data_IF_822992553372
#
_entry.id   IF_822992553372
#
_cell.length_a   1.000
_cell.length_b   1.000
_cell.length_c   1.000
_cell.angle_alpha   90.00
_cell.angle_beta   90.00
_cell.angle_gamma   90.00
#
_symmetry.space_group_name_H-M   'P 1'
#
loop_
_entity.id
_entity.type
_entity.pdbx_description
1 polymer ?
#
# COMPACT_ATOMS: atom_id res chain seq x y z
N UNK A 1 -1.29 -1.97 -53.37
CA UNK A 1 -0.57 -2.30 -51.84
C UNK A 1 -1.51 -0.91 -51.01
N UNK A 2 -1.15 0.42 -51.88
CA UNK A 2 -1.90 1.48 -50.83
C UNK A 2 -3.75 1.50 -49.72
N UNK A 3 -4.27 0.88 -51.00
CA UNK A 3 -5.32 0.26 -50.56
C UNK A 3 -5.99 -0.53 -49.40
N UNK A 4 -4.96 -1.48 -49.07
CA UNK A 4 -4.87 -2.63 -47.95
C UNK A 4 -3.86 -2.05 -46.99
N UNK A 5 -3.35 -1.21 -46.84
CA UNK A 5 -2.93 -0.45 -45.67
C UNK A 5 -4.09 0.49 -44.99
N UNK A 6 -4.72 1.17 -45.84
CA UNK A 6 -5.85 2.15 -45.50
C UNK A 6 -6.44 1.39 -44.70
N UNK A 7 -7.03 0.34 -45.15
CA UNK A 7 -8.09 -0.57 -44.65
C UNK A 7 -8.00 -0.18 -43.39
N UNK A 8 -6.28 -1.51 -43.30
CA UNK A 8 -5.96 -2.06 -42.20
C UNK A 8 -5.74 -1.32 -41.02
N UNK A 9 -5.27 0.05 -41.26
CA UNK A 9 -4.92 1.42 -41.00
C UNK A 9 -7.00 1.63 -40.14
N UNK A 10 -7.54 1.65 -40.45
CA UNK A 10 -8.85 1.73 -40.50
C UNK A 10 -9.51 0.93 -39.81
N UNK A 11 -9.10 -0.61 -39.93
CA UNK A 11 -9.93 -1.41 -39.00
C UNK A 11 -8.84 -1.55 -37.60
N UNK A 12 -8.16 -0.86 -37.35
CA UNK A 12 -7.27 -0.87 -36.02
C UNK A 12 -7.59 0.31 -35.11
N UNK A 13 -7.94 1.47 -36.07
CA UNK A 13 -8.58 2.70 -35.07
C UNK A 13 -10.28 1.92 -34.87
N UNK A 14 -10.86 1.11 -35.60
CA UNK A 14 -12.11 0.98 -35.03
C UNK A 14 -12.04 0.12 -34.06
N UNK A 15 -10.79 -1.00 -34.10
CA UNK A 15 -10.69 -1.40 -32.95
C UNK A 15 -10.62 -0.75 -31.70
N UNK A 16 -9.24 0.29 -31.75
CA UNK A 16 -9.16 1.28 -30.48
C UNK A 16 -10.26 1.72 -29.88
N UNK A 17 -10.98 2.58 -31.17
CA UNK A 17 -12.46 3.19 -30.65
C UNK A 17 -13.56 2.27 -29.76
N UNK A 18 -13.98 1.08 -30.40
CA UNK A 18 -14.53 -0.25 -29.67
C UNK A 18 -13.69 -0.13 -28.52
N UNK A 19 -12.86 -0.22 -28.14
CA UNK A 19 -12.58 -0.35 -26.60
C UNK A 19 -12.41 0.56 -25.74
N UNK A 20 -12.24 1.68 -26.09
CA UNK A 20 -12.41 2.99 -25.79
C UNK A 20 -14.10 3.48 -25.54
N UNK A 21 -14.59 3.04 -25.96
CA UNK A 21 -16.11 3.05 -25.97
C UNK A 21 -16.98 2.22 -24.78
N UNK A 22 -15.64 0.89 -25.20
CA UNK A 22 -16.75 -0.13 -24.11
C UNK A 22 -15.70 0.48 -22.44
N UNK A 23 -14.66 1.07 -22.19
CA UNK A 23 -14.01 1.36 -20.94
C UNK A 23 -14.85 2.42 -20.52
N UNK A 24 -15.17 3.44 -21.20
CA UNK A 24 -16.40 4.64 -20.64
C UNK A 24 -17.10 3.96 -20.38
N UNK A 25 -17.78 3.05 -20.83
CA UNK A 25 -19.39 2.22 -20.44
C UNK A 25 -19.06 1.77 -19.18
N UNK A 26 -18.14 0.82 -19.02
CA UNK A 26 -17.30 0.12 -17.70
C UNK A 26 -17.15 1.41 -16.55
N UNK A 27 -16.35 2.09 -16.86
CA UNK A 27 -16.16 3.14 -16.12
C UNK A 27 -17.05 4.09 -15.53
N UNK A 28 -18.28 4.56 -16.35
CA UNK A 28 -19.34 4.82 -16.51
C UNK A 28 -20.42 4.14 -15.18
N UNK A 29 -20.06 2.54 -15.38
CA UNK A 29 -21.02 2.38 -14.58
C UNK A 29 -20.58 2.05 -13.30
N UNK A 30 -19.00 1.61 -13.28
CA UNK A 30 -18.12 1.80 -12.06
C UNK A 30 -18.98 3.65 -10.91
N UNK A 31 -18.96 4.19 -11.44
CA UNK A 31 -19.36 5.53 -11.17
C UNK A 31 -20.63 5.69 -10.57
N UNK A 32 -21.48 4.45 -11.28
CA UNK A 32 -22.68 4.67 -10.69
C UNK A 32 -23.16 3.32 -9.48
N UNK A 33 -22.48 2.89 -9.19
CA UNK A 33 -22.05 1.56 -8.39
C UNK A 33 -21.33 2.41 -7.43
N UNK A 34 -20.65 3.34 -7.01
CA UNK A 34 -20.04 4.05 -6.13
C UNK A 34 -18.24 3.38 -5.88
N UNK A 35 -18.20 2.57 -7.32
CA UNK A 35 -16.86 1.88 -6.76
C UNK A 35 -15.55 2.99 -7.07
N UNK A 36 -15.55 3.76 -7.67
CA UNK A 36 -15.16 5.03 -8.32
C UNK A 36 -15.66 6.33 -8.26
N UNK A 37 -15.03 7.47 -7.98
CA UNK A 37 -16.14 8.79 -8.19
C UNK A 37 -16.30 8.99 -9.08
N UNK A 38 -15.36 9.76 -9.82
CA UNK A 38 -15.34 10.00 -11.18
C UNK A 38 -14.16 9.35 -12.16
N UNK A 39 -14.13 9.77 -13.76
CA UNK A 39 -13.03 9.19 -14.50
C UNK A 39 -13.11 10.45 -15.59
N UNK A 40 -11.87 10.51 -16.30
CA UNK A 40 -11.59 11.19 -17.48
C UNK A 40 -11.10 10.75 -18.24
N UNK A 41 -11.20 11.15 -19.41
CA UNK A 41 -10.81 10.57 -20.90
C UNK A 41 -10.30 11.30 -21.58
N UNK A 42 -8.68 11.12 -22.31
CA UNK A 42 -7.51 11.80 -22.99
C UNK A 42 -6.97 12.98 -22.24
N UNK A 43 -6.94 12.65 -21.53
CA UNK A 43 -6.28 13.72 -19.98
C UNK A 43 -4.89 14.06 -20.60
N UNK A 44 -4.23 15.06 -21.24
CA UNK A 44 -3.15 15.48 -21.40
C UNK A 44 -2.55 16.38 -20.11
N UNK A 45 -1.35 16.17 -19.60
CA UNK A 45 -0.76 16.68 -18.98
C UNK A 45 0.75 17.51 -18.99
N UNK A 46 1.56 18.32 -18.58
CA UNK A 46 2.41 19.22 -18.33
C UNK A 46 3.43 18.62 -17.78
N UNK A 47 4.62 18.70 -17.77
CA UNK A 47 6.36 18.38 -16.38
C UNK A 47 6.08 19.68 -15.86
N UNK A 48 5.70 19.54 -15.12
CA UNK A 48 5.61 20.65 -14.00
C UNK A 48 6.82 21.43 -13.72
N UNK A 49 6.61 22.74 -13.59
CA UNK A 49 8.01 23.72 -13.92
C UNK A 49 7.88 24.59 -15.71
N UNK A 50 6.90 23.64 -16.47
CA UNK A 50 7.10 24.12 -17.84
C UNK A 50 5.60 23.98 -18.35
N UNK A 51 5.56 25.64 -19.47
CA UNK A 51 4.42 26.23 -20.24
C UNK A 51 3.58 25.22 -21.02
N UNK A 52 4.28 24.33 -21.55
CA UNK A 52 3.69 23.33 -22.52
C UNK A 52 2.92 22.24 -22.19
N UNK A 53 1.42 22.15 -22.83
CA UNK A 53 0.27 21.85 -21.67
C UNK A 53 0.12 20.38 -22.15
N UNK A 54 1.02 19.92 -23.43
CA UNK A 54 0.59 18.47 -24.12
C UNK A 54 1.46 17.51 -24.12
N UNK A 55 2.04 17.40 -22.74
CA UNK A 55 3.49 16.36 -22.68
C UNK A 55 3.59 14.80 -22.89
N UNK A 56 2.15 14.79 -21.99
CA UNK A 56 2.09 13.07 -21.44
C UNK A 56 0.25 12.91 -21.62
N UNK A 57 0.15 11.89 -22.26
CA UNK A 57 -1.44 11.60 -22.18
C UNK A 57 -1.47 10.55 -21.27
N UNK A 58 -2.42 10.54 -21.13
CA UNK A 58 -3.65 9.19 -20.04
C UNK A 58 -4.72 9.29 -20.82
N UNK A 59 -5.14 8.09 -21.52
CA UNK A 59 -6.33 7.59 -22.31
C UNK A 59 -7.22 8.00 -21.31
N UNK A 60 -6.87 7.43 -19.54
CA UNK A 60 -8.01 7.39 -18.59
C UNK A 60 -7.16 7.65 -17.26
N UNK A 61 -8.09 9.05 -16.87
CA UNK A 61 -7.97 9.12 -15.31
C UNK A 61 -8.63 8.68 -14.42
N UNK A 62 -8.27 7.58 -13.31
CA UNK A 62 -9.41 7.19 -12.30
C UNK A 62 -9.62 8.10 -11.23
N UNK A 63 -10.77 8.79 -10.60
CA UNK A 63 -10.60 9.39 -9.37
C UNK A 63 -11.49 8.66 -8.16
N UNK A 64 -10.25 7.98 -7.21
CA UNK A 64 -10.81 6.91 -6.41
C UNK A 64 -11.44 7.77 -5.68
N UNK A 65 -12.46 6.95 -4.36
CA UNK A 65 -13.36 6.92 -3.43
C UNK A 65 -12.49 7.75 -2.34
N UNK A 66 -11.24 7.63 -1.67
CA UNK A 66 -10.33 8.54 -1.34
C UNK A 66 -9.76 10.21 -2.25
N UNK A 67 -10.04 10.33 -2.97
CA UNK A 67 -9.52 11.60 -3.73
C UNK A 67 -8.36 11.73 -4.06
N UNK A 68 -7.85 10.08 -4.29
CA UNK A 68 -6.49 9.75 -5.44
C UNK A 68 -6.57 9.52 -6.84
N UNK A 69 -5.52 9.22 -7.51
CA UNK A 69 -5.66 9.10 -8.53
C UNK A 69 -5.17 7.36 -9.52
N UNK A 70 -5.90 6.61 -10.42
CA UNK A 70 -5.41 6.31 -11.14
C UNK A 70 -5.12 6.37 -12.73
N UNK A 71 -4.18 6.22 -12.93
CA UNK A 71 -3.37 6.60 -14.56
C UNK A 71 -3.36 5.32 -15.19
N UNK A 72 -3.69 5.35 -16.35
CA UNK A 72 -4.72 4.20 -17.68
C UNK A 72 -4.01 4.67 -18.98
N UNK A 73 -2.89 3.95 -19.68
CA UNK A 73 -2.99 3.72 -20.55
C UNK A 73 -3.24 2.43 -21.05
N UNK A 74 -3.96 2.61 -22.28
CA UNK A 74 -5.11 1.29 -22.54
C UNK A 74 -4.77 0.68 -24.02
N UNK A 75 -4.68 -0.17 -24.37
CA UNK A 75 -4.15 -0.98 -25.66
C UNK A 75 -5.01 -2.65 -26.53
N UNK A 76 -6.30 -2.47 -27.61
CA UNK A 76 -6.46 -3.40 -27.77
C UNK A 76 -5.71 -4.54 -27.59
N UNK A 77 -3.72 -4.46 -27.93
CA UNK A 77 -3.49 -5.76 -28.04
C UNK A 77 -1.90 -5.12 -27.77
N UNK A 78 -1.73 -6.06 -26.83
CA UNK A 78 0.41 -6.10 -26.72
C UNK A 78 1.25 -5.89 -27.65
N UNK A 79 1.68 -4.79 -27.90
CA UNK A 79 2.76 -4.73 -28.51
C UNK A 79 4.02 -4.13 -27.72
N UNK A 80 4.93 -4.84 -27.93
CA UNK A 80 6.71 -4.41 -27.14
C UNK A 80 6.79 -2.95 -27.67
N UNK A 81 7.22 -2.77 -28.59
CA UNK A 81 6.83 -1.45 -29.41
C UNK A 81 6.71 -0.31 -29.16
N UNK A 82 4.91 -1.00 -28.97
CA UNK A 82 3.97 0.39 -28.84
C UNK A 82 4.25 0.85 -27.58
N UNK A 83 4.07 -0.06 -26.45
CA UNK A 83 3.97 -0.22 -25.20
C UNK A 83 5.36 0.94 -24.31
N UNK A 84 6.15 1.64 -25.49
CA UNK A 84 7.34 2.45 -24.79
C UNK A 84 6.84 3.85 -25.25
N UNK A 85 5.85 4.01 -25.43
CA UNK A 85 5.16 5.44 -25.95
C UNK A 85 4.02 5.29 -24.41
N UNK A 86 3.16 4.48 -24.10
CA UNK A 86 2.58 4.43 -23.54
C UNK A 86 3.15 4.50 -21.71
N UNK A 87 4.15 3.66 -21.69
CA UNK A 87 5.21 3.77 -20.35
C UNK A 87 5.67 5.27 -20.68
N UNK A 88 6.12 6.01 -21.40
CA UNK A 88 7.13 7.14 -21.52
C UNK A 88 5.82 8.44 -20.90
N UNK A 89 4.26 8.14 -21.58
CA UNK A 89 3.81 9.28 -20.69
C UNK A 89 3.05 8.71 -19.54
N UNK A 90 3.14 7.24 -18.77
CA UNK A 90 2.47 7.22 -17.75
C UNK A 90 3.63 7.30 -16.84
N UNK A 91 5.32 7.32 -17.03
CA UNK A 91 6.49 7.91 -16.54
C UNK A 91 5.76 9.72 -16.29
N UNK A 92 6.03 10.43 -17.34
CA UNK A 92 5.53 11.33 -16.84
C UNK A 92 4.46 11.79 -16.21
N UNK A 93 3.66 11.63 -16.28
CA UNK A 93 2.34 11.75 -15.22
C UNK A 93 2.54 11.75 -13.83
N UNK A 94 3.22 10.42 -13.85
CA UNK A 94 3.19 9.61 -12.30
C UNK A 94 4.87 10.59 -11.73
N UNK A 95 5.81 10.99 -12.10
CA UNK A 95 7.03 11.75 -11.92
C UNK A 95 6.88 13.21 -11.89
N UNK A 96 5.83 13.89 -12.69
CA UNK A 96 6.26 14.94 -13.82
C UNK A 96 4.98 15.65 -13.27
N UNK A 97 3.69 15.57 -13.36
CA UNK A 97 2.63 16.39 -13.33
C UNK A 97 2.10 16.70 -11.90
N UNK A 98 1.25 17.50 -11.97
CA UNK A 98 0.83 18.27 -10.76
C UNK A 98 0.09 17.57 -9.52
N UNK A 99 -0.51 16.65 -10.15
CA UNK A 99 -1.28 15.23 -9.84
C UNK A 99 -0.10 14.14 -8.88
N UNK A 100 0.92 14.11 -9.53
CA UNK A 100 2.16 12.81 -8.98
C UNK A 100 2.03 12.60 -7.70
N UNK A 101 1.89 13.37 -6.98
CA UNK A 101 1.63 13.33 -5.26
C UNK A 101 0.47 12.44 -4.73
N UNK A 102 -0.49 12.11 -5.47
CA UNK A 102 -2.02 11.76 -5.07
C UNK A 102 -1.88 10.37 -6.29
N UNK A 103 -0.89 9.90 -6.80
CA UNK A 103 -1.01 8.95 -8.04
C UNK A 103 -0.63 7.43 -7.40
N UNK A 104 -2.03 6.40 -7.31
CA UNK A 104 -1.63 5.68 -6.08
C UNK A 104 -1.52 4.19 -7.19
N UNK A 105 -1.62 4.04 -8.43
CA UNK A 105 -1.01 3.09 -9.56
C UNK A 105 -1.21 4.13 -11.21
N UNK A 106 -0.02 3.25 -11.89
CA UNK A 106 -0.59 3.95 -13.16
C UNK A 106 -0.01 2.44 -13.93
N UNK A 107 -1.29 2.28 -14.93
CA UNK A 107 -1.67 0.75 -15.42
C UNK A 107 -1.72 1.00 -16.93
N UNK A 108 -0.97 -0.17 -17.29
CA UNK A 108 -1.27 -0.70 -18.96
C UNK A 108 -2.28 -1.91 -18.86
N UNK A 109 -3.37 -0.96 -19.45
CA UNK A 109 -4.41 -2.01 -19.76
C UNK A 109 -4.53 -2.69 -21.34
N UNK A 110 -5.54 -4.13 -20.09
CA UNK A 110 -5.12 -4.28 -22.16
C UNK A 110 -6.82 -5.49 -22.12
N UNK A 111 -7.21 -5.50 -23.03
CA UNK A 111 -8.41 -6.93 -22.90
C UNK A 111 -8.03 -8.13 -22.29
N UNK A 112 -9.25 -8.99 -21.72
CA UNK A 112 -8.95 -10.24 -21.22
C UNK A 112 -8.08 -11.17 -22.57
N UNK A 113 -8.41 -11.41 -23.42
CA UNK A 113 -7.77 -11.92 -24.40
C UNK A 113 -6.38 -11.97 -24.49
N UNK A 114 -5.87 -11.20 -24.49
CA UNK A 114 -4.33 -10.71 -24.14
C UNK A 114 -4.00 -11.56 -22.89
N UNK A 115 -4.47 -12.58 -22.13
CA UNK A 115 -4.32 -13.48 -21.55
C UNK A 115 -3.58 -14.52 -22.16
N UNK A 116 -3.84 -14.68 -23.26
CA UNK A 116 -3.42 -15.51 -24.10
C UNK A 116 -2.68 -14.89 -25.31
N UNK A 117 -1.99 -13.89 -25.10
CA UNK A 117 -0.85 -13.49 -26.17
C UNK A 117 0.31 -13.92 -25.15
N UNK A 118 1.50 -14.67 -25.77
CA UNK A 118 2.27 -15.08 -25.30
C UNK A 118 3.84 -13.88 -24.86
N UNK A 119 3.66 -12.97 -25.66
CA UNK A 119 4.94 -11.54 -25.71
C UNK A 119 3.99 -10.82 -24.21
N UNK A 120 2.47 -10.45 -24.14
CA UNK A 120 2.24 -10.04 -22.80
C UNK A 120 2.25 -10.98 -21.80
N UNK A 121 2.55 -12.22 -21.35
CA UNK A 121 2.91 -12.96 -20.36
C UNK A 121 4.10 -12.75 -20.25
N UNK A 122 4.94 -13.26 -21.40
CA UNK A 122 6.28 -13.05 -21.33
C UNK A 122 6.98 -11.72 -20.86
N UNK A 123 6.34 -10.62 -21.10
CA UNK A 123 6.26 -9.35 -20.59
C UNK A 123 6.63 -9.24 -19.51
N UNK A 124 5.13 -9.41 -18.83
CA UNK A 124 4.70 -9.20 -17.30
C UNK A 124 6.03 -10.47 -16.58
N UNK A 125 6.34 -11.04 -16.97
CA UNK A 125 7.23 -11.94 -16.09
C UNK A 125 8.29 -11.68 -16.09
N UNK A 126 8.82 -10.63 -16.89
CA UNK A 126 10.30 -10.25 -17.03
C UNK A 126 10.44 -9.39 -15.95
N UNK A 127 9.18 -8.04 -16.01
CA UNK A 127 8.66 -6.94 -15.06
C UNK A 127 8.84 -7.16 -13.95
N UNK A 128 8.45 -8.82 -13.52
CA UNK A 128 8.46 -9.25 -12.23
C UNK A 128 9.69 -9.68 -11.62
N UNK A 129 10.66 -10.68 -12.47
CA UNK A 129 11.77 -10.82 -12.41
C UNK A 129 12.87 -9.93 -12.60
N UNK A 130 12.80 -8.72 -13.46
CA UNK A 130 13.26 -7.83 -13.00
C UNK A 130 14.40 -8.09 -14.18
N UNK A 131 13.89 -8.68 -15.04
CA UNK A 131 14.63 -8.66 -16.45
C UNK A 131 14.05 -7.68 -17.36
N UNK A 132 13.66 -6.83 -17.52
CA UNK A 132 12.39 -5.99 -18.05
C UNK A 132 12.61 -4.58 -17.30
N UNK A 133 12.38 -3.19 -17.67
CA UNK A 133 11.33 -2.43 -17.15
C UNK A 133 10.72 -1.66 -17.35
N UNK A 134 9.24 -1.19 -16.93
CA UNK A 134 8.36 -0.62 -16.88
C UNK A 134 8.25 0.10 -16.03
N UNK A 135 7.61 1.42 -16.74
CA UNK A 135 7.28 2.76 -15.35
C UNK A 135 5.83 2.55 -15.22
N UNK A 136 5.08 1.47 -15.58
CA UNK A 136 3.82 1.59 -14.96
C UNK A 136 3.70 0.51 -13.56
N UNK A 137 3.34 0.68 -12.83
CA UNK A 137 3.10 -0.16 -11.99
C UNK A 137 2.48 -1.38 -11.79
N UNK A 138 1.34 -1.28 -12.57
CA UNK A 138 0.46 -2.43 -12.75
C UNK A 138 0.51 -2.43 -14.43
N UNK A 139 0.31 -3.72 -15.20
CA UNK A 139 -0.05 -4.16 -16.31
C UNK A 139 -0.68 -4.90 -16.22
N UNK A 140 -2.51 -5.02 -16.33
CA UNK A 140 -3.46 -5.49 -16.21
C UNK A 140 -4.06 -5.94 -17.13
N UNK A 141 -5.04 -6.95 -17.23
CA UNK A 141 -5.81 -7.15 -17.82
C UNK A 141 -7.32 -6.61 -17.38
N UNK A 142 -8.44 -6.28 -17.99
CA UNK A 142 -9.99 -5.86 -17.69
C UNK A 142 -10.24 -6.38 -16.49
N UNK A 143 -10.52 -7.82 -16.19
CA UNK A 143 -11.04 -8.05 -15.18
C UNK A 143 -10.24 -8.06 -14.14
N UNK A 144 -8.92 -8.40 -14.09
CA UNK A 144 -7.85 -7.83 -13.04
C UNK A 144 -7.59 -6.42 -12.54
N UNK A 145 -8.17 -5.83 -13.46
CA UNK A 145 -8.03 -3.96 -12.85
C UNK A 145 -9.82 -3.91 -12.05
N UNK A 146 -10.90 -4.60 -12.46
CA UNK A 146 -12.11 -4.39 -11.90
C UNK A 146 -11.86 -5.00 -10.38
N UNK A 147 -11.09 -6.22 -10.20
CA UNK A 147 -10.50 -6.92 -9.18
C UNK A 147 -9.64 -5.85 -8.28
N UNK A 148 -8.89 -5.34 -8.75
CA UNK A 148 -8.31 -4.24 -8.14
C UNK A 148 -9.09 -2.95 -7.95
N UNK A 149 -9.89 -2.55 -8.23
CA UNK A 149 -10.46 -1.56 -7.95
C UNK A 149 -12.03 -2.13 -6.81
N UNK A 150 -12.58 -3.30 -6.89
CA UNK A 150 -12.87 -3.64 -5.37
C UNK A 150 -12.47 -4.03 -4.42
N UNK A 151 -10.80 -4.40 -4.49
CA UNK A 151 -10.20 -4.34 -3.63
C UNK A 151 -9.80 -3.20 -2.85
N UNK A 152 -9.37 -1.85 -4.00
CA UNK A 152 -9.56 -0.58 -3.03
C UNK A 152 -10.75 0.28 -2.52
N UNK A 153 -11.71 0.08 -3.14
CA UNK A 153 -13.26 0.13 -2.36
C UNK A 153 -13.24 -0.59 -1.14
N UNK A 154 -13.40 -1.35 -1.49
CA UNK A 154 -13.28 -2.26 0.45
C UNK A 154 -12.61 -2.18 1.34
N UNK A 155 -11.18 -1.13 1.01
CA UNK A 155 -9.95 -0.60 2.08
C UNK A 155 -10.90 0.35 2.00
N UNK A 156 -11.02 1.36 1.17
CA UNK A 156 -11.67 2.81 1.43
C UNK A 156 -13.09 2.82 2.28
N UNK A 157 -13.60 1.81 2.02
CA UNK A 157 -14.98 1.93 2.57
C UNK A 157 -15.09 1.51 3.90
N UNK A 158 -14.26 0.42 4.15
CA UNK A 158 -13.75 0.00 5.67
C UNK A 158 -13.33 1.08 6.20
N UNK A 159 -12.51 2.35 6.02
CA UNK A 159 -11.66 3.24 6.23
C UNK A 159 -13.15 4.81 6.25
N UNK A 160 -14.14 4.72 5.50
CA UNK A 160 -15.51 5.70 5.58
C UNK A 160 -16.20 5.47 6.37
N UNK A 161 -16.68 4.12 6.28
CA UNK A 161 -18.23 3.39 6.83
C UNK A 161 -17.10 4.24 8.89
N UNK A 162 -16.19 4.24 9.15
CA UNK A 162 -15.43 4.62 10.21
C UNK A 162 -15.92 6.28 10.20
N UNK A 163 -15.44 6.95 9.26
CA UNK A 163 -15.43 8.57 9.38
C UNK A 163 -17.16 9.07 9.94
N UNK A 164 -18.15 8.63 9.00
CA UNK A 164 -19.59 8.93 9.24
C UNK A 164 -19.96 9.13 10.32
N UNK A 165 -19.54 7.82 11.10
CA UNK A 165 -20.03 7.26 12.87
C UNK A 165 -19.33 8.13 13.62
N UNK A 166 -18.48 9.61 13.02
CA UNK A 166 -17.91 10.63 14.09
C UNK A 166 -19.46 12.28 13.73
N UNK A 167 -19.48 12.04 12.56
CA UNK A 167 -20.50 12.78 12.36
C UNK A 167 -21.84 12.98 12.94
N UNK A 168 -22.48 11.88 13.12
CA UNK A 168 -24.13 10.97 13.55
C UNK A 168 -24.03 11.79 15.23
N UNK A 169 -23.05 11.59 16.33
CA UNK A 169 -22.83 11.45 17.67
C UNK A 169 -22.32 12.55 18.11
N UNK A 170 -23.19 13.08 18.71
CA UNK A 170 -22.72 14.17 19.83
C UNK A 170 -21.78 13.87 20.67
N UNK A 171 -21.06 14.39 21.58
CA UNK A 171 -19.69 14.44 22.52
C UNK A 171 -20.03 12.97 23.83
N UNK A 172 -21.20 13.30 24.10
CA UNK A 172 -21.66 12.64 25.39
C UNK A 172 -22.13 10.92 24.75
N UNK A 173 -22.38 11.08 23.55
CA UNK A 173 -22.40 9.52 23.04
C UNK A 173 -21.37 8.78 22.50
N UNK A 174 -20.07 9.46 22.87
CA UNK A 174 -19.03 8.73 22.83
C UNK A 174 -17.90 7.89 23.49
N UNK A 175 -18.57 7.91 25.40
CA UNK A 175 -17.91 7.33 25.81
C UNK A 175 -18.59 5.68 25.76
N UNK A 176 -19.60 5.65 24.84
CA UNK A 176 -19.97 3.93 25.09
C UNK A 176 -19.98 2.84 23.93
N UNK A 177 -19.34 3.86 22.82
CA UNK A 177 -18.83 2.64 21.89
C UNK A 177 -17.63 2.35 20.84
N UNK A 178 -17.18 2.98 21.69
CA UNK A 178 -15.51 2.60 21.08
C UNK A 178 -14.98 1.14 20.00
N UNK A 179 -15.10 1.16 18.69
CA UNK A 179 -15.37 -0.18 18.03
C UNK A 179 -13.95 0.24 16.98
N UNK A 180 -13.47 -1.39 16.52
CA UNK A 180 -12.65 -1.18 15.52
C UNK A 180 -12.39 0.10 14.42
N UNK A 181 -13.85 0.69 14.19
CA UNK A 181 -13.03 1.83 13.12
C UNK A 181 -13.43 3.18 13.63
N UNK A 182 -14.02 3.29 14.95
CA UNK A 182 -13.29 4.90 15.47
C UNK A 182 -11.45 5.07 15.57
N UNK A 183 -11.17 3.57 15.52
CA UNK A 183 -9.24 4.15 15.29
C UNK A 183 -8.71 3.77 14.03
N UNK A 184 -9.56 3.77 13.10
CA UNK A 184 -8.71 4.05 12.06
C UNK A 184 -9.05 5.26 11.42
N UNK A 185 -10.38 5.62 11.22
CA UNK A 185 -10.02 7.62 11.13
C UNK A 185 -9.26 8.44 11.89
N UNK A 186 -8.97 8.10 13.12
CA UNK A 186 -8.02 8.75 13.97
C UNK A 186 -6.45 8.66 13.74
N UNK A 187 -5.99 7.38 13.05
CA UNK A 187 -5.11 6.87 12.13
C UNK A 187 -4.90 7.90 10.93
N UNK A 188 -5.77 7.51 9.45
CA UNK A 188 -5.67 8.43 8.56
C UNK A 188 -5.47 9.87 9.04
N UNK A 189 -6.32 10.98 9.56
CA UNK A 189 -6.44 12.11 10.51
C UNK A 189 -4.75 12.74 10.71
N UNK A 190 -4.17 11.74 11.81
CA UNK A 190 -3.03 11.56 12.30
C UNK A 190 -1.36 11.30 11.49
N UNK A 191 -2.11 10.29 10.34
CA UNK A 191 -1.09 10.34 9.30
C UNK A 191 -0.86 11.91 8.41
N UNK A 192 -2.22 12.28 7.88
CA UNK A 192 -2.38 13.88 7.49
C UNK A 192 -1.50 14.72 8.25
N UNK A 193 -1.91 14.66 9.45
CA UNK A 193 -1.36 15.85 10.47
C UNK A 193 0.39 15.83 10.31
N UNK A 194 0.79 14.13 10.71
CA UNK A 194 2.20 14.08 10.23
C UNK A 194 2.70 14.83 9.34
N UNK A 195 2.07 14.21 8.30
CA UNK A 195 2.91 15.14 6.85
C UNK A 195 2.66 16.46 6.46
N UNK A 196 1.49 16.93 7.21
CA UNK A 196 1.82 18.27 7.43
C UNK A 196 2.58 19.22 7.67
N UNK A 197 2.95 18.56 9.41
CA UNK A 197 3.71 19.03 10.09
C UNK A 197 5.85 18.83 9.05
N UNK A 198 6.00 17.33 8.64
CA UNK A 198 6.75 17.38 8.14
C UNK A 198 7.26 18.14 6.98
N UNK A 199 6.09 18.77 6.14
CA UNK A 199 6.08 19.34 5.18
C UNK A 199 6.19 21.34 5.59
N UNK A 200 6.13 21.61 6.82
CA UNK A 200 5.83 22.83 6.97
C UNK A 200 7.11 23.23 6.97
N UNK A 201 7.48 24.41 6.16
CA UNK A 201 8.73 25.36 5.98
C UNK A 201 9.04 26.24 7.53
N UNK A 202 8.28 26.59 8.12
CA UNK A 202 8.68 27.24 9.35
C UNK A 202 9.33 26.37 10.12
N UNK A 203 8.91 24.86 10.41
CA UNK A 203 9.39 23.99 11.06
C UNK A 203 10.92 23.44 11.00
N UNK A 204 11.08 23.46 9.73
CA UNK A 204 12.40 23.90 9.11
C UNK A 204 13.03 24.46 9.17
N UNK A 205 12.60 26.04 9.23
CA UNK A 205 13.83 26.87 9.73
C UNK A 205 13.95 26.66 10.97
N UNK A 206 13.00 26.50 11.80
CA UNK A 206 13.59 26.58 13.26
C UNK A 206 14.35 25.04 13.79
N UNK A 207 14.55 24.13 13.05
CA UNK A 207 15.05 22.89 12.65
C UNK A 207 16.90 23.39 12.65
N UNK A 208 16.66 23.75 11.87
CA UNK A 208 17.78 24.20 11.05
C UNK A 208 18.79 25.47 11.95
N UNK A 209 17.94 26.42 12.66
CA UNK A 209 18.23 27.02 13.44
C UNK A 209 18.93 26.47 14.67
N UNK A 210 18.55 24.98 14.89
CA UNK A 210 19.31 24.24 16.06
C UNK A 210 18.32 25.08 17.52
N UNK A 211 17.18 25.34 17.17
CA UNK A 211 15.44 25.93 18.04
C UNK A 211 14.90 24.23 18.36
N UNK A 212 14.92 24.45 19.82
CA UNK A 212 13.40 23.25 19.91
C UNK A 212 12.31 23.31 19.67
N UNK A 213 11.79 24.66 19.20
CA UNK A 213 10.62 25.01 19.09
C UNK A 213 9.79 24.52 17.60
N UNK A 214 10.38 23.57 17.40
CA UNK A 214 10.09 22.73 16.19
C UNK A 214 8.27 22.08 16.54
N UNK A 215 7.43 21.70 16.14
CA UNK A 215 6.56 20.73 16.34
C UNK A 215 6.82 19.66 16.79
N UNK A 216 5.84 18.84 17.64
CA UNK A 216 6.49 17.30 18.37
C UNK A 216 6.39 16.72 17.30
N UNK A 217 6.13 16.14 16.47
CA UNK A 217 6.56 14.69 15.50
C UNK A 217 7.27 15.32 14.85
N UNK A 218 7.72 16.58 14.51
CA UNK A 218 8.54 16.98 13.11
C UNK A 218 9.96 16.68 14.00
N UNK A 219 9.87 17.33 15.19
CA UNK A 219 11.18 16.91 16.15
C UNK A 219 11.74 15.63 16.49
N UNK A 220 10.76 14.54 16.79
CA UNK A 220 10.41 13.22 17.04
C UNK A 220 10.79 12.22 16.07
N UNK A 221 10.78 12.61 14.71
CA UNK A 221 11.19 11.95 13.53
C UNK A 221 12.57 12.50 12.98
N UNK A 222 12.52 13.88 12.67
CA UNK A 222 13.83 14.58 11.77
C UNK A 222 14.94 14.23 13.25
N UNK A 223 14.40 14.29 14.22
CA UNK A 223 16.28 14.01 14.84
C UNK A 223 16.36 12.18 15.00
N UNK A 224 15.52 11.53 15.07
CA UNK A 224 16.02 10.24 15.10
C UNK A 224 16.87 9.86 13.44
N UNK A 225 15.78 10.15 12.61
CA UNK A 225 16.21 10.03 11.56
C UNK A 225 17.59 10.81 10.50
N UNK A 226 17.99 12.23 11.20
CA UNK A 226 19.22 12.53 10.90
C UNK A 226 20.18 12.05 11.82
N UNK A 227 20.11 11.14 12.78
CA UNK A 227 20.98 10.72 14.34
C UNK A 227 21.65 9.33 13.31
N UNK A 228 20.20 8.43 12.86
CA UNK A 228 20.73 7.47 11.93
C UNK A 228 21.56 6.95 11.02
N UNK A 229 21.53 8.48 10.08
CA UNK A 229 22.08 8.97 9.04
C UNK A 229 23.23 9.90 9.27
N UNK A 230 23.78 9.98 10.48
CA UNK A 230 24.64 10.92 10.62
C UNK A 230 24.67 12.09 9.73
N UNK A 231 23.42 12.81 9.79
CA UNK A 231 23.14 13.99 9.25
C UNK A 231 23.34 15.50 10.89
N UNK A 232 24.13 16.51 10.07
CA UNK A 232 24.10 17.34 10.97
C UNK A 232 22.99 18.30 10.65
N UNK A 233 22.20 18.74 11.30
CA UNK A 233 20.76 19.32 11.03
C UNK A 233 20.65 21.06 10.71
N UNK A 234 21.97 21.49 10.34
CA UNK A 234 22.09 22.49 9.46
C UNK A 234 22.70 21.90 8.20
N UNK A 235 22.87 21.00 7.51
CA UNK A 235 22.79 20.31 6.33
C UNK A 235 21.52 20.35 5.44
N UNK A 236 20.69 20.20 6.26
CA UNK A 236 19.33 19.48 6.02
C UNK A 236 18.95 21.09 4.80
N UNK A 237 18.68 21.15 3.72
CA UNK A 237 17.81 21.99 2.18
C UNK A 237 16.53 21.77 2.77
N UNK A 238 16.35 20.76 2.94
CA UNK A 238 14.68 20.38 2.69
C UNK A 238 14.47 19.02 2.25
N UNK A 239 12.83 19.20 3.30
CA UNK A 239 12.41 17.59 3.75
C UNK A 239 10.65 18.07 2.96
N UNK A 240 10.78 17.10 2.02
CA UNK A 240 8.97 16.56 1.66
C UNK A 240 8.28 15.12 2.20
N UNK A 241 7.24 15.10 2.56
CA UNK A 241 6.49 13.67 2.98
C UNK A 241 5.53 13.78 2.29
N UNK A 242 4.99 12.16 1.93
CA UNK A 242 3.72 12.15 1.43
C UNK A 242 3.43 10.42 2.01
N UNK A 243 2.24 10.92 2.11
CA UNK A 243 1.35 9.49 2.47
C UNK A 243 0.21 9.03 1.39
N UNK A 244 0.84 9.32 0.45
CA UNK A 244 0.63 8.37 -1.14
C UNK A 244 1.44 7.38 -1.10
N UNK A 245 1.54 6.25 -0.99
CA UNK A 245 2.31 5.16 -1.17
C UNK A 245 1.85 3.77 -2.61
N UNK A 246 2.03 4.17 -3.35
CA UNK A 246 1.22 3.07 -4.23
C UNK A 246 1.19 1.33 -3.92
N UNK A 247 0.14 1.44 -4.33
CA UNK A 247 -0.92 0.00 -4.38
C UNK A 247 0.47 -1.18 -4.11
N UNK A 248 0.18 -2.00 -4.15
CA UNK A 248 0.52 -3.46 -3.85
C UNK A 248 -0.07 -3.97 -5.56
N UNK A 249 0.70 -4.84 -6.11
CA UNK A 249 -0.04 -5.90 -6.69
C UNK A 249 -1.29 -6.45 -7.03
N UNK A 250 -1.77 -6.60 -5.81
CA UNK A 250 -2.93 -6.91 -5.38
C UNK A 250 -4.23 -5.93 -4.89
N UNK A 251 -3.84 -4.36 -5.25
CA UNK A 251 -4.52 -3.70 -4.76
C UNK A 251 -4.55 -3.08 -3.66
N UNK A 252 -4.06 -3.96 -2.01
CA UNK A 252 -3.55 -3.70 -1.02
C UNK A 252 -3.14 -2.32 -0.60
N UNK A 253 -3.40 -2.04 0.49
CA UNK A 253 -2.51 -1.23 1.47
C UNK A 253 -0.59 -1.72 1.47
N UNK A 254 0.10 -0.86 1.54
CA UNK A 254 1.54 -1.02 1.74
C UNK A 254 1.91 -1.17 3.40
N UNK A 255 2.30 -1.53 3.66
CA UNK A 255 2.91 -1.16 5.33
C UNK A 255 3.61 0.15 5.50
N UNK A 256 4.12 0.69 4.87
CA UNK A 256 4.31 2.05 4.69
C UNK A 256 2.75 2.97 4.55
N UNK A 257 3.08 3.93 5.61
CA UNK A 257 2.10 5.32 5.77
C UNK A 257 2.51 6.24 5.15
N UNK A 258 3.72 6.52 5.08
CA UNK A 258 4.64 7.77 4.93
C UNK A 258 5.93 7.36 4.77
N UNK A 259 5.89 8.06 3.41
CA UNK A 259 7.19 8.78 2.59
C UNK A 259 7.58 9.78 3.03
N UNK A 260 9.07 9.74 3.25
CA UNK A 260 9.90 10.98 3.81
C UNK A 260 11.25 11.30 2.72
N UNK A 261 11.38 12.60 2.58
CA UNK A 261 12.52 12.37 1.55
C UNK A 261 13.31 13.65 2.62
N UNK A 262 14.41 13.64 2.62
CA UNK A 262 15.49 14.81 3.34
C UNK A 262 16.49 14.94 2.07
N UNK A 263 16.43 16.13 1.71
CA UNK A 263 17.70 16.57 0.86
C UNK A 263 18.45 16.98 1.84
N UNK A 264 20.43 16.74 1.56
CA UNK A 264 21.11 17.55 2.21
C UNK A 264 21.70 17.94 1.28
N UNK A 265 23.05 18.69 1.80
CA UNK A 265 24.31 18.91 1.14
C UNK A 265 25.08 18.24 0.16
N UNK A 266 25.12 16.79 0.77
CA UNK A 266 25.51 15.78 0.42
C UNK A 266 25.25 14.82 -0.23
N UNK A 267 23.63 14.47 0.39
CA UNK A 267 22.69 13.31 -0.14
C UNK A 267 21.56 13.41 -0.07
N UNK A 268 20.71 12.89 -0.71
CA UNK A 268 19.13 12.79 -0.52
C UNK A 268 19.26 11.05 0.36
N UNK A 269 18.13 10.97 1.42
CA UNK A 269 17.52 10.19 2.11
C UNK A 269 16.30 10.28 2.06
N UNK A 270 15.77 8.83 1.16
CA UNK A 270 14.54 8.41 1.77
C UNK A 270 14.29 7.34 2.61
N UNK A 271 13.03 7.23 3.25
CA UNK A 271 12.75 6.49 4.43
C UNK A 271 11.36 6.40 4.68
N UNK A 272 10.61 5.59 4.68
CA UNK A 272 9.85 4.83 5.17
C UNK A 272 8.77 4.67 6.26
N UNK A 273 7.78 5.04 7.09
CA UNK A 273 7.14 5.06 8.35
C UNK A 273 5.86 4.42 8.22
N UNK A 274 5.88 2.93 8.87
CA UNK A 274 4.01 3.05 9.42
C UNK A 274 3.84 3.95 10.83
N UNK A 275 2.67 4.24 10.77
CA UNK A 275 1.77 4.97 11.66
C UNK A 275 1.08 4.00 12.40
N UNK A 276 0.79 4.34 13.73
CA UNK A 276 0.01 3.78 14.80
C UNK A 276 -0.72 4.86 15.57
N UNK A 277 -1.64 5.42 15.54
CA UNK A 277 -2.50 6.10 16.24
C UNK A 277 -3.26 5.65 17.27
N UNK A 278 -3.44 5.39 18.56
CA UNK A 278 -4.30 4.32 19.28
C UNK A 278 -4.52 4.72 21.09
N UNK A 279 -4.96 3.96 21.51
CA UNK A 279 -5.52 4.47 22.93
C UNK A 279 -4.95 2.75 23.64
N UNK A 280 -4.89 1.85 22.68
CA UNK A 280 -4.80 0.64 23.16
C UNK A 280 -3.19 -0.25 23.17
N UNK A 281 -3.38 -1.05 24.16
CA UNK A 281 -2.43 -1.68 23.93
C UNK A 281 -1.69 -3.02 23.22
N UNK A 282 -2.60 -3.10 22.30
CA UNK A 282 -2.59 -4.21 21.22
C UNK A 282 -3.57 -3.35 20.08
N UNK A 283 -3.01 -3.58 18.90
CA UNK A 283 -3.77 -2.84 17.41
C UNK A 283 -3.31 -4.10 16.12
N UNK A 284 -4.66 -3.94 15.42
CA UNK A 284 -4.14 -5.08 14.60
C UNK A 284 -2.75 -4.12 13.76
N UNK A 285 -1.96 -5.38 13.29
CA UNK A 285 -1.22 -4.58 12.47
C UNK A 285 -0.85 -5.60 10.84
N UNK A 286 -1.65 -7.04 10.68
CA UNK A 286 -1.83 -7.67 10.12
C UNK A 286 -2.81 -8.56 9.55
N UNK A 287 -3.28 -8.04 8.17
CA UNK A 287 -4.86 -9.52 7.93
C UNK A 287 -4.43 -9.37 6.73
N UNK A 288 -4.17 -11.20 6.22
CA UNK A 288 -4.40 -11.59 5.35
C UNK A 288 -5.12 -13.08 5.03
N UNK A 289 -5.02 -13.65 4.01
CA UNK A 289 -5.85 -14.76 3.71
C UNK A 289 -4.39 -15.90 3.37
N UNK A 290 -5.06 -17.31 3.72
CA UNK A 290 -3.66 -18.25 4.31
C UNK A 290 -2.82 -18.57 3.09
N UNK A 291 -4.32 -17.77 2.02
CA UNK A 291 -3.01 -18.59 0.58
C UNK A 291 -1.69 -17.53 0.58
N UNK A 292 -1.98 -16.34 1.15
CA UNK A 292 -0.89 -15.31 1.22
C UNK A 292 0.42 -15.82 2.61
N UNK A 293 -0.29 -16.46 3.46
CA UNK A 293 1.02 -17.05 4.13
C UNK A 293 1.30 -17.88 3.88
N UNK A 294 0.84 -19.17 3.39
CA UNK A 294 1.45 -20.14 2.39
C UNK A 294 2.22 -19.79 1.07
N UNK A 295 2.20 -18.15 0.50
CA UNK A 295 3.25 -17.91 -0.38
C UNK A 295 4.40 -17.08 0.08
N UNK A 296 3.79 -16.29 1.11
CA UNK A 296 5.28 -15.90 1.79
C UNK A 296 6.19 -16.26 2.39
N UNK A 297 5.92 -17.59 3.19
CA UNK A 297 6.60 -18.29 3.87
C UNK A 297 7.36 -19.53 3.15
N UNK A 298 6.41 -19.74 1.84
CA UNK A 298 7.15 -20.75 1.14
C UNK A 298 7.01 -22.26 1.49
N UNK A 299 5.53 -22.28 2.09
CA UNK A 299 5.36 -23.68 2.77
C UNK A 299 4.43 -24.52 2.29
N UNK A 300 4.03 -24.38 1.02
CA UNK A 300 3.17 -25.65 0.06
C UNK A 300 3.56 -26.83 0.28
N UNK A 301 2.06 -27.23 0.58
CA UNK A 301 2.35 -29.33 0.69
C UNK A 301 2.83 -29.67 2.25
N UNK A 302 2.76 -28.52 2.82
CA UNK A 302 3.48 -28.72 4.14
C UNK A 302 2.39 -28.78 5.44
N UNK A 303 2.53 -29.70 6.95
CA UNK A 303 1.85 -30.02 7.50
C UNK A 303 1.72 -28.49 7.74
N UNK A 304 3.01 -27.40 8.15
CA UNK A 304 2.65 -26.51 9.06
C UNK A 304 1.27 -25.28 8.22
N UNK A 305 1.44 -25.30 6.67
CA UNK A 305 0.12 -24.88 5.87
C UNK A 305 -1.25 -25.63 6.53
N UNK A 306 -1.33 -26.66 6.57
CA UNK A 306 -2.74 -27.42 7.20
C UNK A 306 -2.67 -26.68 8.54
N UNK A 307 -1.57 -26.56 9.50
CA UNK A 307 -2.08 -25.85 10.65
C UNK A 307 -2.77 -24.57 10.74
N UNK A 308 -1.90 -23.71 9.78
CA UNK A 308 -2.76 -22.27 9.25
C UNK A 308 -3.99 -22.18 8.86
N UNK A 309 -4.43 -23.32 7.66
CA UNK A 309 -5.56 -23.21 6.91
C UNK A 309 -6.38 -23.29 8.30
N UNK A 310 -6.08 -24.55 9.33
CA UNK A 310 -6.74 -24.94 10.26
C UNK A 310 -7.72 -23.64 11.21
N UNK A 311 -6.13 -23.11 11.86
CA UNK A 311 -6.55 -21.73 11.81
C UNK A 311 -7.25 -20.85 11.25
N UNK A 312 -7.12 -20.52 10.25
CA UNK A 312 -8.30 -19.59 9.43
C UNK A 312 -9.56 -20.07 9.68
N UNK A 313 -9.63 -21.15 9.23
CA UNK A 313 -10.87 -22.01 9.61
C UNK A 313 -11.69 -21.65 10.92
N UNK A 314 -11.48 -21.96 11.83
CA UNK A 314 -11.45 -22.27 13.36
C UNK A 314 -11.99 -20.60 13.26
N UNK A 315 -10.98 -19.66 13.10
CA UNK A 315 -10.72 -18.14 13.60
C UNK A 315 -9.99 -18.12 15.15
N UNK A 316 -10.40 -18.66 16.20
CA UNK A 316 -10.06 -18.27 17.28
C UNK A 316 -8.97 -19.11 17.78
N UNK A 317 -8.04 -19.05 19.03
CA UNK A 317 -6.96 -19.80 19.52
C UNK A 317 -8.10 -21.26 20.13
N UNK A 318 -8.94 -20.96 20.85
CA UNK A 318 -9.50 -22.30 21.66
C UNK A 318 -10.07 -23.13 20.42
N UNK A 319 -10.31 -22.77 19.23
CA UNK A 319 -11.42 -23.30 18.56
C UNK A 319 -10.35 -24.17 17.54
N UNK A 320 -8.83 -23.05 17.21
CA UNK A 320 -7.63 -23.80 16.79
C UNK A 320 -7.71 -25.38 17.66
N UNK A 321 -7.32 -25.45 18.90
CA UNK A 321 -7.08 -26.28 19.58
C UNK A 321 -7.97 -27.67 19.85
N UNK A 322 -9.61 -27.15 20.27
CA UNK A 322 -10.89 -28.10 20.23
C UNK A 322 -10.36 -28.94 18.96
N UNK A 323 -10.27 -27.74 17.79
CA UNK A 323 -10.74 -29.55 16.16
C UNK A 323 -9.10 -29.42 16.02
N UNK A 324 -7.72 -29.42 16.94
CA UNK A 324 -6.79 -30.22 16.36
C UNK A 324 -6.92 -31.88 16.51
N UNK A 325 -6.77 -32.40 15.08
CA UNK A 325 -6.55 -33.38 15.41
C UNK A 325 -5.69 -34.60 15.74
N UNK A 326 -6.20 -35.87 16.71
CA UNK A 326 -5.52 -36.47 17.55
C UNK A 326 -3.54 -36.44 17.90
N UNK A 327 -3.22 -36.46 16.43
CA UNK A 327 -1.66 -36.35 16.61
C UNK A 327 -1.56 -35.08 16.16
N UNK A 328 -1.75 -33.86 16.08
CA UNK A 328 -1.11 -32.88 16.24
C UNK A 328 -1.51 -31.87 17.75
N UNK A 329 -0.64 -31.10 17.89
CA UNK A 329 -0.44 -29.95 19.20
C UNK A 329 0.30 -28.72 18.36
N UNK A 330 -0.08 -27.65 19.49
CA UNK A 330 0.54 -26.74 19.63
C UNK A 330 1.76 -26.52 20.14
N UNK A 331 2.42 -27.53 20.36
CA UNK A 331 3.58 -27.37 20.70
C UNK A 331 4.74 -28.11 19.26
N UNK A 332 3.90 -29.02 18.47
CA UNK A 332 4.52 -29.10 17.20
C UNK A 332 4.11 -27.55 15.92
N UNK A 333 3.15 -27.24 16.08
CA UNK A 333 2.84 -25.85 15.43
C UNK A 333 3.88 -24.99 15.96
N UNK A 334 3.97 -24.85 16.96
CA UNK A 334 5.27 -23.79 17.20
C UNK A 334 6.42 -24.31 16.65
N UNK A 335 6.94 -25.00 17.01
CA UNK A 335 8.36 -25.76 16.52
C UNK A 335 8.16 -25.93 14.89
N UNK A 336 6.86 -25.83 14.29
CA UNK A 336 7.22 -26.05 12.68
C UNK A 336 7.29 -24.59 12.49
N UNK A 337 6.62 -23.69 12.52
CA UNK A 337 6.81 -22.22 12.56
C UNK A 337 8.00 -21.33 13.33
N UNK A 338 8.56 -21.91 14.27
CA UNK A 338 10.04 -21.29 14.70
C UNK A 338 11.33 -20.48 13.55
N UNK A 339 11.35 -21.60 12.78
CA UNK A 339 12.46 -21.27 11.93
C UNK A 339 11.86 -20.20 11.36
N UNK A 340 10.65 -20.04 11.01
CA UNK A 340 10.13 -19.10 9.72
C UNK A 340 9.81 -17.78 10.90
N UNK A 341 9.67 -17.89 11.93
CA UNK A 341 9.16 -17.13 12.81
C UNK A 341 9.68 -15.22 12.36
N UNK A 342 11.07 -15.10 12.41
CA UNK A 342 11.34 -13.80 12.22
C UNK A 342 11.12 -12.97 10.78
N UNK A 343 10.54 -14.11 9.70
CA UNK A 343 10.57 -13.48 8.45
C UNK A 343 8.80 -13.38 8.34
N UNK A 344 8.04 -14.22 9.03
CA UNK A 344 6.53 -13.92 9.39
C UNK A 344 6.53 -12.84 10.40
N UNK A 345 7.11 -12.35 10.80
CA UNK A 345 6.89 -10.69 12.10
C UNK A 345 7.86 -9.99 11.30
N UNK A 346 8.62 -10.25 10.58
CA UNK A 346 8.76 -8.75 9.57
C UNK A 346 8.01 -8.64 8.51
N UNK A 347 7.28 -9.33 8.11
CA UNK A 347 6.41 -9.48 6.90
C UNK A 347 4.94 -9.06 7.31
N UNK A 348 4.72 -9.41 9.03
CA UNK A 348 3.67 -8.52 9.38
C UNK A 348 3.70 -7.39 9.70
N UNK A 349 4.89 -6.45 10.19
CA UNK A 349 5.24 -5.49 11.09
C UNK A 349 5.60 -4.74 9.60
N UNK A 350 6.49 -4.84 8.42
CA UNK A 350 7.26 -4.24 7.75
C UNK A 350 6.82 -4.54 6.09
N UNK A 351 6.21 -5.46 5.90
CA UNK A 351 5.79 -5.88 4.75
C UNK A 351 6.58 -6.38 3.65
N UNK A 352 8.13 -6.74 4.54
CA UNK A 352 8.91 -7.58 4.07
C UNK A 352 9.10 -9.20 3.14
N UNK A 353 9.31 -9.57 2.74
CA UNK A 353 9.44 -10.85 2.25
C UNK A 353 8.27 -11.14 1.01
N UNK A 354 7.54 -10.55 1.07
CA UNK A 354 6.38 -10.48 -0.06
C UNK A 354 6.88 -9.96 -1.87
N UNK A 355 7.67 -10.58 -2.11
CA UNK A 355 8.11 -10.05 -3.65
C UNK A 355 6.98 -10.13 -4.72
N UNK A 356 6.11 -11.00 -4.43
CA UNK A 356 5.52 -11.28 -5.67
C UNK A 356 4.40 -10.42 -5.74
N UNK A 357 4.13 -9.55 -4.16
CA UNK A 357 3.14 -8.21 -4.53
C UNK A 357 3.64 -6.97 -4.43
N UNK A 358 4.69 -6.98 -4.07
CA UNK A 358 5.60 -5.74 -3.95
C UNK A 358 6.03 -5.57 -5.61
N UNK A 359 6.10 -4.16 -5.65
CA UNK A 359 6.11 -3.33 -6.60
C UNK A 359 7.51 -2.66 -6.44
N UNK A 360 7.57 -1.73 -5.81
CA UNK A 360 8.49 -1.01 -5.11
C UNK A 360 8.85 -1.43 -4.03
N UNK A 361 9.63 -1.86 -3.70
CA UNK A 361 10.04 -2.32 -2.31
C UNK A 361 10.76 -1.76 -1.11
N UNK A 362 11.04 -0.39 -1.96
CA UNK A 362 12.04 0.71 -1.29
C UNK A 362 10.87 1.44 -0.80
N UNK A 363 9.95 1.28 -1.28
CA UNK A 363 8.98 2.71 -0.66
C UNK A 363 8.20 1.76 -0.33
N UNK A 364 7.37 0.46 -0.16
CA UNK A 364 6.53 -0.02 0.39
C UNK A 364 6.83 -0.85 1.46
N UNK A 365 8.30 -1.55 1.95
CA UNK A 365 8.16 -1.93 2.71
C UNK A 365 8.89 -0.57 4.07
N UNK A 366 8.05 -0.80 5.16
CA UNK A 366 8.08 0.16 6.39
C UNK A 366 10.02 0.14 6.99
N UNK A 367 10.63 0.64 6.76
CA UNK A 367 11.80 1.05 8.05
C UNK A 367 11.67 1.28 9.30
N UNK A 368 10.76 2.40 9.41
CA UNK A 368 10.49 2.82 11.12
C UNK A 368 8.89 3.19 11.34
N UNK A 369 8.96 2.60 12.52
CA UNK A 369 7.42 3.07 13.23
C UNK A 369 7.17 4.38 14.04
N UNK A 370 6.31 4.82 13.84
CA UNK A 370 5.20 6.27 14.72
C UNK A 370 4.35 5.58 15.42
N UNK A 371 4.96 5.68 16.34
CA UNK A 371 3.23 4.92 17.79
C UNK A 371 3.12 6.70 18.07
N UNK A 372 1.71 7.24 18.19
CA UNK A 372 1.02 7.71 18.98
C UNK A 372 0.16 7.31 20.20
N UNK A 373 0.11 6.87 21.45
CA UNK A 373 -0.34 6.50 22.17
C UNK A 373 -0.89 7.46 22.99
N UNK A 374 -2.32 7.48 23.14
CA UNK A 374 -2.89 8.52 23.65
C UNK A 374 -1.91 10.10 23.81
N UNK A 375 -1.34 10.48 23.17
CA UNK A 375 -0.65 11.49 22.84
C UNK A 375 0.63 11.54 23.25
N UNK A 376 1.38 10.47 23.69
CA UNK A 376 2.75 10.23 23.78
C UNK A 376 3.23 9.56 22.75
N UNK A 377 4.03 10.52 21.83
CA UNK A 377 4.99 9.97 20.59
C UNK A 377 6.39 8.66 20.98
N UNK A 378 6.26 8.31 20.06
CA UNK A 378 7.54 7.14 19.78
C UNK A 378 8.06 6.90 18.89
N UNK A 379 9.22 7.53 18.26
CA UNK A 379 9.47 6.87 16.62
C UNK A 379 10.90 5.85 16.56
N UNK A 380 10.91 5.29 15.95
CA UNK A 380 12.17 4.03 16.36
C UNK A 380 12.07 3.03 14.92
N UNK A 381 13.27 2.46 14.30
CA UNK A 381 13.66 1.93 13.57
C UNK A 381 12.74 0.19 14.09
N UNK A 382 12.02 -0.51 13.04
CA UNK A 382 11.76 -1.51 12.99
C UNK A 382 12.43 -2.56 13.83
N UNK A 383 13.77 -2.48 13.54
CA UNK A 383 14.82 -3.53 14.03
C UNK A 383 14.68 -3.28 15.51
N UNK A 384 15.21 -2.56 15.84
CA UNK A 384 15.05 -2.09 17.28
C UNK A 384 13.84 -2.26 17.92
N UNK A 385 12.25 -1.98 17.23
CA UNK A 385 11.63 -2.55 17.98
C UNK A 385 10.89 -4.24 18.01
N UNK A 386 11.84 -4.30 16.93
CA UNK A 386 11.77 -6.34 16.78
C UNK A 386 12.33 -6.64 18.44
N UNK A 387 13.32 -5.99 18.34
CA UNK A 387 14.28 -6.39 20.03
C UNK A 387 13.34 -6.28 20.89
N UNK A 388 13.20 -5.15 20.90
CA UNK A 388 12.09 -4.52 22.01
C UNK A 388 11.09 -5.33 22.30
N UNK A 389 10.37 -5.87 21.58
CA UNK A 389 9.33 -6.70 21.67
C UNK A 389 9.93 -7.99 22.29
N UNK A 390 10.78 -9.01 21.94
CA UNK A 390 11.35 -10.27 22.58
C UNK A 390 11.71 -9.68 23.90
N UNK A 391 12.38 -8.32 24.57
CA UNK A 391 12.83 -8.24 25.55
C UNK A 391 12.54 -7.34 26.58
N UNK A 392 11.06 -7.18 26.25
CA UNK A 392 10.46 -6.57 26.94
C UNK A 392 9.37 -7.35 27.90
N UNK A 393 9.64 -8.97 27.90
CA UNK A 393 8.34 -9.53 28.40
C UNK A 393 7.34 -9.82 28.08
N UNK A 394 6.82 -9.58 26.53
CA UNK A 394 5.41 -9.46 26.03
C UNK A 394 5.43 -11.18 25.91
N UNK A 395 4.18 -11.49 26.21
CA UNK A 395 3.28 -13.13 26.11
C UNK A 395 4.09 -13.24 24.77
N UNK A 396 4.40 -14.36 24.58
CA UNK A 396 4.28 -14.73 23.23
C UNK A 396 3.11 -15.60 22.84
N UNK A 397 3.05 -15.75 21.68
CA UNK A 397 1.94 -16.82 21.11
C UNK A 397 2.35 -17.66 19.88
N UNK A 398 2.18 -18.81 19.96
CA UNK A 398 3.34 -19.99 18.79
C UNK A 398 4.58 -19.12 18.67
N UNK A 399 5.80 -19.02 19.71
CA UNK A 399 6.92 -18.28 19.42
C UNK A 399 6.84 -16.75 18.84
N UNK A 400 5.72 -16.12 19.22
CA UNK A 400 6.05 -14.56 18.19
C UNK A 400 5.15 -13.50 19.67
N UNK A 401 5.34 -12.46 19.25
CA UNK A 401 4.99 -11.46 20.33
C UNK A 401 4.08 -11.08 19.60
N UNK A 402 3.08 -11.35 18.75
CA UNK A 402 1.87 -11.35 18.26
C UNK A 402 0.37 -11.98 18.69
N UNK A 403 -0.55 -11.68 18.91
CA UNK A 403 -1.95 -11.93 19.06
C UNK A 403 -2.47 -12.70 17.39
N UNK A 404 -2.88 -13.75 17.73
CA UNK A 404 -3.48 -14.20 16.67
C UNK A 404 -5.50 -14.12 16.83
N UNK A 405 -5.44 -13.71 15.49
CA UNK A 405 -7.68 -13.77 15.36
C UNK A 405 -7.97 -13.55 14.57
N UNK A 406 -9.41 -13.61 13.92
CA UNK A 406 -9.61 -12.90 12.91
C UNK A 406 -10.30 -11.38 13.01
N UNK A 407 -10.42 -10.64 11.33
CA UNK A 407 -11.05 -9.16 11.34
C UNK A 407 -12.27 -9.75 11.89
N UNK A 408 -13.06 -8.80 12.20
CA UNK A 408 -14.46 -8.73 13.06
C UNK A 408 -15.27 -8.77 11.61
N UNK A 409 -15.96 -9.94 12.17
CA UNK A 409 -17.22 -10.60 10.70
C UNK A 409 -16.48 -11.36 9.36
N UNK A 410 -15.57 -11.50 9.87
CA UNK A 410 -14.68 -12.43 8.94
C UNK A 410 -13.92 -13.97 9.42
N UNK A 411 -14.63 -14.19 10.12
CA UNK A 411 -14.07 -15.53 10.74
C UNK A 411 -14.03 -16.51 9.65
N UNK A 412 -13.25 -17.43 9.59
CA UNK A 412 -13.23 -18.62 8.58
C UNK A 412 -12.75 -17.87 7.18
N UNK A 413 -12.22 -16.82 7.48
CA UNK A 413 -12.22 -16.04 6.03
C UNK A 413 -10.76 -15.62 6.09
N UNK A 414 -10.10 -14.90 6.97
CA UNK A 414 -8.61 -14.09 7.02
C UNK A 414 -7.99 -14.68 8.50
N UNK A 415 -6.94 -14.50 8.01
CA UNK A 415 -5.99 -14.81 10.03
C UNK A 415 -5.69 -12.78 9.83
N UNK A 416 -6.06 -12.36 11.20
CA UNK A 416 -5.75 -11.19 11.87
C UNK A 416 -4.79 -11.00 13.29
N UNK A 417 -3.24 -10.70 12.51
CA UNK A 417 -2.11 -10.53 13.31
C UNK A 417 -2.23 -8.86 14.31
N UNK A 418 -2.15 -9.16 15.82
CA UNK A 418 -2.18 -8.12 16.54
C UNK A 418 -0.54 -7.63 17.29
N UNK A 419 -0.10 -6.63 17.08
CA UNK A 419 1.16 -5.85 17.63
C UNK A 419 0.62 -5.36 19.39
N UNK A 420 1.57 -5.58 19.51
CA UNK A 420 1.62 -4.67 21.08
C UNK A 420 2.34 -3.63 21.08
N UNK A 421 1.64 -2.56 21.48
CA UNK A 421 1.90 -1.33 22.08
C UNK A 421 3.05 -0.96 22.88
N UNK A 422 4.26 -0.55 22.38
CA UNK A 422 5.23 -0.20 23.63
C UNK A 422 5.68 1.31 22.90
N UNK A 423 5.22 1.81 24.34
CA UNK A 423 6.00 3.80 24.37
C UNK A 423 6.81 3.44 24.86
#
# INVERSE_FOLDING_TARGET
MNTITSESNRLKQLSGKKLKDFLIKTFTQLVAEKIILNFGVDRNFNHQGFLYGKQYLANFIIETLDNKFIIINSSNSFRHDRMKTQAYDLNGVTNNAIISDKIIASILLYPDIELQNSGLITFRNKVITKDAYSPATHILVISEFIDFLDHHKNIVEEEKVEEDKKSEKTDDQIKENKNGSYYGIRGNAFEKEVVDELNNIDNLKKFRSGTDDCSYYYSLIINKLCSDNNINHNDVISINSSNTVFKLRSGGNAKTDIIIKIKTIDKEIVETISVKNTTQNRVSCHDYKIKDFIRVLKIENTKLASYLELYQEKGSHQEFVDNMPKEWSVSEFEKLLEPLKNKLLEWALTGKHDNDNLIDPQLQISNYLLINKSGEGRFIDFSSYIDTLYTSGVKLSYGLPLSWTYPSKQRGKRIQLKLPILI
#
